data_IF_249436683499
#
_entry.id   IF_249436683499
#
_cell.length_a   1.000
_cell.length_b   1.000
_cell.length_c   1.000
_cell.angle_alpha   90.00
_cell.angle_beta   90.00
_cell.angle_gamma   90.00
#
_symmetry.space_group_name_H-M   'P 1'
#
loop_
_entity.id
_entity.type
_entity.pdbx_description
1 polymer ?
#
# COMPACT_ATOMS: atom_id res chain seq x y z
N UNK A 1 -10.21 2.56 -9.20
CA UNK A 1 -8.67 3.44 -8.11
C UNK A 1 -9.18 2.76 -7.41
N UNK A 2 -8.27 3.07 -6.79
CA UNK A 2 -8.80 3.29 -4.75
C UNK A 2 -8.84 4.79 -4.49
N UNK A 3 -9.84 5.41 -3.69
CA UNK A 3 -10.27 6.71 -3.90
C UNK A 3 -9.47 6.32 -2.05
N UNK A 4 -8.98 8.18 -1.80
CA UNK A 4 -8.76 8.16 -0.63
C UNK A 4 -9.78 8.15 0.46
N UNK A 5 -11.39 7.91 0.17
CA UNK A 5 -12.61 7.78 0.49
C UNK A 5 -12.80 6.56 1.09
N UNK A 6 -12.36 5.33 0.16
CA UNK A 6 -12.38 4.14 0.61
C UNK A 6 -11.23 3.67 1.79
N UNK A 7 -9.93 4.34 1.92
CA UNK A 7 -8.87 3.69 2.91
C UNK A 7 -9.83 4.57 3.88
N UNK A 8 -9.55 5.44 3.96
CA UNK A 8 -10.47 6.51 5.34
C UNK A 8 -11.36 5.59 6.06
N UNK A 9 -12.12 4.64 5.25
CA UNK A 9 -13.43 4.13 5.60
C UNK A 9 -12.76 2.79 6.16
N UNK A 10 -12.02 2.16 5.00
CA UNK A 10 -11.37 0.67 5.77
C UNK A 10 -10.62 0.95 7.09
N UNK A 11 -9.95 1.76 7.51
CA UNK A 11 -9.28 2.52 8.28
C UNK A 11 -10.03 2.60 9.76
N UNK A 12 -11.33 3.23 9.36
CA UNK A 12 -12.28 3.71 10.77
C UNK A 12 -12.97 2.45 10.76
N UNK A 13 -13.21 1.31 9.49
CA UNK A 13 -13.82 0.06 10.36
C UNK A 13 -12.89 -0.84 11.01
N UNK A 14 -11.73 -0.69 11.05
CA UNK A 14 -10.93 -1.46 11.76
C UNK A 14 -10.27 -0.48 13.08
N UNK A 15 -11.16 0.22 13.74
CA UNK A 15 -10.82 1.01 14.22
C UNK A 15 -8.99 1.76 14.63
N UNK A 16 -9.02 2.14 13.46
CA UNK A 16 -7.38 2.95 13.33
C UNK A 16 -7.05 4.07 12.26
N UNK A 17 -6.76 4.85 13.23
CA UNK A 17 -6.13 5.99 12.41
C UNK A 17 -4.83 6.21 11.86
N UNK A 18 -4.81 6.40 10.40
CA UNK A 18 -3.55 6.63 10.27
C UNK A 18 -2.56 8.13 11.08
N UNK A 19 -1.38 7.49 11.41
CA UNK A 19 0.02 8.35 12.05
C UNK A 19 0.79 8.80 10.84
N UNK A 20 1.12 10.34 10.78
CA UNK A 20 1.97 11.07 10.04
C UNK A 20 3.24 10.96 11.02
N UNK A 21 3.35 11.10 11.80
CA UNK A 21 4.51 10.37 12.74
C UNK A 21 5.51 9.02 11.84
N UNK A 22 4.31 8.49 11.75
CA UNK A 22 4.79 6.81 11.54
C UNK A 22 5.34 6.61 9.57
N UNK A 23 5.48 8.12 9.29
CA UNK A 23 5.60 7.60 7.67
C UNK A 23 4.28 7.14 6.68
N UNK A 24 3.30 7.17 7.65
CA UNK A 24 2.19 6.49 6.83
C UNK A 24 1.41 7.20 5.48
N UNK A 25 1.78 6.70 4.38
CA UNK A 25 1.42 7.17 2.76
C UNK A 25 1.16 6.14 2.04
N UNK A 26 -0.27 6.18 1.64
CA UNK A 26 -0.68 5.09 1.03
C UNK A 26 -1.50 5.59 -0.48
N UNK A 27 -0.71 4.38 -1.11
CA UNK A 27 -0.82 4.61 -3.18
C UNK A 27 -1.80 4.08 -3.38
N UNK A 28 -2.87 5.10 -3.93
CA UNK A 28 -3.99 5.04 -4.41
C UNK A 28 -4.05 4.70 -6.33
N UNK A 29 -2.67 5.05 -6.88
CA UNK A 29 -3.25 4.81 -8.43
C UNK A 29 -2.06 3.45 -8.50
N UNK A 30 -2.99 2.85 -9.33
CA UNK A 30 -3.10 1.85 -9.55
C UNK A 30 -1.68 1.01 -10.90
N UNK A 31 -2.01 2.45 -11.64
CA UNK A 31 -0.59 2.45 -12.51
C UNK A 31 0.86 2.37 -11.95
N UNK A 32 0.73 3.73 -10.85
CA UNK A 32 2.38 3.45 -10.37
C UNK A 32 2.35 1.80 -9.55
N UNK A 33 1.27 1.37 -8.87
CA UNK A 33 1.48 0.57 -7.93
C UNK A 33 2.22 -0.71 -9.33
N UNK A 34 1.58 -1.00 -10.60
CA UNK A 34 2.30 -1.79 -11.66
C UNK A 34 3.47 -1.55 -11.96
N UNK A 35 3.93 -0.11 -11.80
CA UNK A 35 5.18 0.11 -12.17
C UNK A 35 6.26 -0.45 -11.15
N UNK A 36 5.61 -0.01 -10.14
CA UNK A 36 6.54 -0.74 -8.25
C UNK A 36 6.88 -2.17 -9.08
N UNK A 37 5.89 -3.21 -9.13
CA UNK A 37 5.94 -4.51 -9.12
C UNK A 37 6.87 -4.98 -10.46
N UNK A 38 6.41 -4.28 -11.68
CA UNK A 38 7.11 -4.47 -12.81
C UNK A 38 8.95 -4.21 -12.63
N UNK A 39 8.97 -3.22 -11.74
CA UNK A 39 10.95 -2.90 -11.43
C UNK A 39 11.01 -3.57 -10.75
N UNK A 40 10.38 -4.59 -9.60
CA UNK A 40 11.00 -5.75 -8.67
C UNK A 40 10.84 -6.68 -9.77
N UNK A 41 9.91 -7.32 -10.14
CA UNK A 41 9.91 -8.45 -11.34
C UNK A 41 11.30 -8.86 -12.14
N UNK A 42 11.80 -7.35 -12.18
CA UNK A 42 13.19 -7.74 -13.44
C UNK A 42 14.27 -8.81 -13.40
N UNK A 43 13.91 -9.54 -11.78
CA UNK A 43 14.81 -10.53 -11.80
C UNK A 43 14.11 -11.88 -10.98
N UNK A 44 14.46 -12.98 -11.17
CA UNK A 44 13.97 -14.21 -10.36
C UNK A 44 14.31 -14.07 -9.25
N UNK A 45 13.17 -14.06 -7.95
CA UNK A 45 13.76 -14.09 -6.72
C UNK A 45 13.08 -15.52 -5.92
N UNK A 46 13.72 -15.90 -5.01
CA UNK A 46 12.74 -17.33 -4.57
C UNK A 46 11.93 -17.00 -3.69
N UNK A 47 12.06 -15.60 -2.78
CA UNK A 47 11.28 -14.81 -1.59
C UNK A 47 11.23 -13.27 -2.28
N UNK A 48 10.42 -12.97 -1.34
CA UNK A 48 9.67 -11.44 -1.38
C UNK A 48 9.16 -10.69 -0.14
N UNK A 49 10.20 -10.00 0.95
CA UNK A 49 9.46 -9.27 1.88
C UNK A 49 8.80 -7.91 1.14
N UNK A 50 7.63 -7.27 1.84
CA UNK A 50 7.64 -5.90 2.18
C UNK A 50 7.02 -5.59 3.09
N UNK A 51 8.08 -4.67 3.14
CA UNK A 51 7.97 -3.55 4.78
C UNK A 51 7.49 -2.41 4.40
N UNK A 52 6.58 -2.44 5.42
CA UNK A 52 5.25 -1.52 5.31
C UNK A 52 3.83 -1.52 4.08
N UNK A 53 3.38 -2.69 4.21
CA UNK A 53 2.37 -3.40 3.27
C UNK A 53 0.93 -2.03 3.43
N UNK A 54 0.61 -0.76 4.21
CA UNK A 54 -0.04 -0.25 4.33
C UNK A 54 -1.46 -1.12 4.85
N UNK A 55 -2.57 -1.00 4.23
CA UNK A 55 -3.69 -1.43 4.39
C UNK A 55 -3.59 -3.28 4.26
N UNK A 56 -2.70 -3.74 4.39
CA UNK A 56 -2.60 -4.87 4.01
C UNK A 56 -3.55 -5.98 3.61
N UNK A 57 -4.23 -6.32 3.01
CA UNK A 57 -5.69 -6.88 2.46
C UNK A 57 -7.04 -6.29 3.58
#
# INVERSE_FOLDING_TARGET
MRSTADIKERLRLMGLEPKKAFGQNFLINRQIIAKIVDAVKTRPFAELIEIGPGLAR
#
